data_IF_988994460043
#
_entry.id   IF_988994460043
#
_cell.length_a   1.000
_cell.length_b   1.000
_cell.length_c   1.000
_cell.angle_alpha   90.00
_cell.angle_beta   90.00
_cell.angle_gamma   90.00
#
_symmetry.space_group_name_H-M   'P 1'
#
loop_
_entity.id
_entity.type
_entity.pdbx_description
1 polymer ?
#
# COMPACT_ATOMS: atom_id res chain seq x y z
N UNK A 1 -56.67 -10.86 41.46
CA UNK A 1 -55.28 -11.33 41.69
C UNK A 1 -54.44 -9.99 41.33
N UNK A 2 -53.66 -8.72 42.27
CA UNK A 2 -53.10 -8.12 41.86
C UNK A 2 -51.73 -8.33 40.99
N UNK A 3 -51.06 -7.75 39.77
CA UNK A 3 -50.75 -7.94 39.18
C UNK A 3 -49.17 -7.74 39.41
N UNK A 4 -48.43 -8.43 39.80
CA UNK A 4 -46.83 -8.40 40.44
C UNK A 4 -46.29 -7.49 39.18
N UNK A 5 -45.73 -6.19 39.63
CA UNK A 5 -44.57 -5.07 38.92
C UNK A 5 -43.66 -5.63 39.48
N UNK A 6 -43.07 -6.05 37.90
CA UNK A 6 -41.62 -6.74 37.84
C UNK A 6 -40.43 -5.45 38.32
N UNK A 7 -39.90 -5.68 38.77
CA UNK A 7 -38.85 -4.98 39.18
C UNK A 7 -37.88 -4.57 38.05
N UNK A 8 -37.54 -3.40 38.00
CA UNK A 8 -36.69 -2.62 36.70
C UNK A 8 -35.61 -3.32 36.44
N UNK A 9 -35.22 -3.57 35.01
CA UNK A 9 -34.15 -4.30 34.80
C UNK A 9 -32.66 -3.26 35.16
N UNK A 10 -31.94 -3.91 35.61
CA UNK A 10 -30.65 -2.44 35.91
C UNK A 10 -30.02 -2.45 34.51
N UNK A 11 -29.82 -0.60 34.38
CA UNK A 11 -29.11 -0.85 33.17
C UNK A 11 -27.53 -1.17 33.13
N UNK A 12 -27.21 -1.37 31.68
CA UNK A 12 -25.52 -1.93 31.47
C UNK A 12 -24.42 -0.66 32.33
N UNK A 13 -23.63 -1.81 32.39
CA UNK A 13 -22.26 -0.62 32.76
C UNK A 13 -21.66 0.20 31.70
N UNK A 14 -21.09 1.62 32.05
CA UNK A 14 -20.41 2.70 31.12
C UNK A 14 -19.13 1.83 30.62
N UNK A 15 -18.99 2.77 29.68
CA UNK A 15 -17.76 1.91 28.85
C UNK A 15 -16.59 2.18 29.32
N UNK A 16 -16.40 3.37 30.55
CA UNK A 16 -15.39 3.37 31.13
C UNK A 16 -14.65 2.62 32.11
N UNK A 17 -15.65 2.02 32.71
CA UNK A 17 -16.11 0.86 33.77
C UNK A 17 -15.61 -0.45 32.85
N UNK A 18 -16.28 -0.43 31.82
CA UNK A 18 -16.17 -2.06 31.29
C UNK A 18 -14.28 -2.36 30.64
N UNK A 19 -14.41 -0.57 30.07
CA UNK A 19 -12.77 -0.82 29.60
C UNK A 19 -11.52 -0.97 30.88
N UNK A 20 -11.99 -0.88 32.35
CA UNK A 20 -10.86 -0.73 33.34
C UNK A 20 -11.35 -2.36 34.15
N UNK A 21 -12.23 -3.06 33.45
CA UNK A 21 -13.16 -4.38 34.12
C UNK A 21 -13.58 -4.03 35.55
N UNK A 22 -14.36 -2.99 35.93
CA UNK A 22 -14.55 -2.80 37.01
C UNK A 22 -16.14 -2.70 37.25
N UNK A 23 -16.39 -2.75 38.62
CA UNK A 23 -18.14 -2.59 38.63
C UNK A 23 -18.78 -1.77 38.61
N UNK A 24 -19.46 -0.93 37.79
CA UNK A 24 -20.06 0.02 37.35
C UNK A 24 -21.31 0.21 38.13
N UNK A 25 -21.59 1.31 38.81
CA UNK A 25 -23.32 1.98 39.39
C UNK A 25 -24.38 2.79 38.78
N UNK A 26 -23.88 2.85 37.57
CA UNK A 26 -25.40 3.96 36.92
C UNK A 26 -26.55 4.11 37.45
N UNK A 27 -26.61 5.63 37.30
CA UNK A 27 -27.56 6.33 37.71
C UNK A 27 -28.57 6.46 37.05
N UNK A 28 -29.95 6.79 37.87
CA UNK A 28 -31.49 6.81 36.45
C UNK A 28 -30.94 8.23 36.05
N UNK A 29 -31.55 8.28 34.57
CA UNK A 29 -31.16 9.76 34.32
C UNK A 29 -30.32 10.39 33.67
N UNK A 30 -29.13 9.09 33.01
CA UNK A 30 -28.02 9.43 32.54
C UNK A 30 -27.18 10.34 33.27
N UNK A 31 -27.25 10.60 34.24
CA UNK A 31 -26.21 10.38 35.26
C UNK A 31 -24.82 10.35 35.38
N UNK A 32 -23.52 10.74 35.36
CA UNK A 32 -22.58 10.09 35.00
C UNK A 32 -22.12 9.09 36.65
N UNK A 33 -21.66 7.95 36.19
CA UNK A 33 -21.53 7.13 37.35
C UNK A 33 -20.45 7.36 38.58
N UNK A 34 -20.54 7.50 39.81
CA UNK A 34 -19.71 8.05 40.93
C UNK A 34 -18.24 7.67 40.68
N UNK A 35 -17.92 6.40 39.82
CA UNK A 35 -16.21 6.02 40.19
C UNK A 35 -15.70 7.20 38.55
N UNK A 36 -16.67 7.76 37.20
CA UNK A 36 -16.49 8.60 37.23
C UNK A 36 -16.14 9.71 37.13
N UNK A 37 -16.92 10.20 38.15
CA UNK A 37 -17.25 11.40 38.61
C UNK A 37 -15.64 11.68 39.13
N UNK A 38 -15.66 10.46 40.13
CA UNK A 38 -14.37 10.73 41.02
C UNK A 38 -13.60 10.87 40.30
N UNK A 39 -12.74 10.24 39.36
CA UNK A 39 -11.79 10.43 38.40
C UNK A 39 -11.76 11.66 37.46
N UNK A 40 -12.63 12.17 37.05
CA UNK A 40 -13.16 13.07 36.16
C UNK A 40 -12.90 12.50 34.63
N UNK A 41 -13.20 11.85 34.70
CA UNK A 41 -13.52 10.92 33.17
C UNK A 41 -15.21 10.83 32.77
N UNK A 42 -15.27 11.81 31.39
CA UNK A 42 -16.70 11.04 30.92
C UNK A 42 -17.12 9.71 30.96
N UNK A 43 -18.16 9.93 31.37
CA UNK A 43 -19.07 8.74 31.31
C UNK A 43 -19.64 8.56 30.45
N UNK A 44 -19.51 7.99 29.07
CA UNK A 44 -20.33 7.10 27.76
C UNK A 44 -20.79 6.54 28.29
N UNK A 45 -22.28 6.45 28.18
CA UNK A 45 -23.48 5.40 28.44
C UNK A 45 -23.85 5.15 27.26
N UNK A 46 -23.50 4.18 26.33
CA UNK A 46 -23.65 3.93 24.95
C UNK A 46 -25.46 3.24 25.28
N UNK A 47 -26.40 4.11 25.44
CA UNK A 47 -28.06 3.95 25.46
C UNK A 47 -28.26 3.01 24.27
N UNK A 48 -27.70 2.36 23.76
CA UNK A 48 -28.26 1.34 22.76
C UNK A 48 -28.58 -0.38 23.30
N UNK A 49 -29.79 -0.66 23.43
CA UNK A 49 -30.61 -1.99 24.04
C UNK A 49 -29.60 -3.12 23.07
N UNK A 50 -28.52 -3.64 23.38
CA UNK A 50 -27.88 -4.81 22.91
C UNK A 50 -28.72 -6.22 23.04
N UNK A 51 -29.98 -6.02 22.38
CA UNK A 51 -30.76 -7.65 22.31
C UNK A 51 -29.45 -8.50 21.36
N UNK A 52 -29.32 -9.43 21.84
CA UNK A 52 -28.51 -10.56 21.90
C UNK A 52 -28.94 -11.17 20.33
N UNK A 53 -28.35 -10.97 19.30
CA UNK A 53 -28.78 -11.59 17.65
C UNK A 53 -29.85 -13.24 18.00
N UNK A 54 -30.68 -12.98 17.77
CA UNK A 54 -31.56 -14.58 18.39
C UNK A 54 -30.84 -15.23 17.41
N UNK A 55 -30.36 -16.49 17.34
CA UNK A 55 -29.57 -17.71 16.57
C UNK A 55 -30.96 -18.35 16.03
N UNK A 56 -31.99 -17.77 15.22
CA UNK A 56 -32.76 -18.69 14.18
C UNK A 56 -31.56 -19.57 13.19
N UNK A 57 -31.88 -20.68 12.95
CA UNK A 57 -31.63 -21.33 12.42
C UNK A 57 -32.16 -21.27 10.84
N UNK A 58 -31.60 -20.72 9.47
CA UNK A 58 -32.40 -20.87 8.65
C UNK A 58 -32.72 -22.37 7.88
N UNK A 59 -33.50 -22.75 8.33
CA UNK A 59 -34.28 -23.84 7.12
C UNK A 59 -34.34 -23.35 5.99
N UNK A 60 -33.73 -23.11 4.83
CA UNK A 60 -34.22 -22.61 3.56
C UNK A 60 -34.58 -24.15 2.65
N UNK A 61 -36.05 -24.24 3.12
CA UNK A 61 -36.44 -24.69 1.32
C UNK A 61 -37.40 -23.81 0.39
N UNK A 62 -36.74 -24.02 -0.44
CA UNK A 62 -36.79 -22.95 -1.86
C UNK A 62 -38.22 -22.91 -2.13
N UNK A 63 -38.87 -21.44 -1.89
CA UNK A 63 -39.85 -20.97 -2.98
C UNK A 63 -40.02 -19.67 -3.49
N UNK A 64 -39.48 -19.52 -5.27
CA UNK A 64 -39.67 -18.35 -5.37
C UNK A 64 -41.39 -18.24 -5.74
N UNK A 65 -41.55 -16.92 -4.91
CA UNK A 65 -42.23 -15.91 -6.03
C UNK A 65 -43.29 -15.04 -4.60
N UNK A 66 -42.67 -13.82 -5.16
CA UNK A 66 -43.27 -12.71 -3.99
C UNK A 66 -42.59 -11.31 -4.54
N UNK A 67 -43.63 -10.44 -5.44
CA UNK A 67 -43.12 -9.39 -6.08
C UNK A 67 -43.82 -8.76 -4.47
N UNK A 68 -42.56 -7.92 -3.32
CA UNK A 68 -43.38 -6.80 -2.86
C UNK A 68 -42.23 -5.55 -3.35
N UNK A 69 -43.03 -4.53 -4.19
CA UNK A 69 -42.49 -3.42 -4.38
C UNK A 69 -42.25 -2.74 -2.64
N UNK A 70 -40.55 -2.84 -2.31
CA UNK A 70 -40.88 -1.67 -1.37
C UNK A 70 -40.36 -0.25 -2.35
N UNK A 71 -41.09 -0.10 -2.30
CA UNK A 71 -41.24 1.69 -2.27
C UNK A 71 -40.39 2.75 -1.17
N UNK A 72 -39.36 2.29 -1.25
CA UNK A 72 -38.49 2.98 -0.46
C UNK A 72 -38.34 4.83 -0.80
N UNK A 73 -37.46 5.62 0.12
CA UNK A 73 -37.56 6.97 -0.40
C UNK A 73 -36.25 7.25 -1.42
N UNK A 74 -36.58 7.58 -2.53
CA UNK A 74 -35.43 7.52 -3.64
C UNK A 74 -34.30 8.12 -2.87
N UNK A 75 -33.39 7.32 -2.59
CA UNK A 75 -31.96 7.69 -2.23
C UNK A 75 -31.93 8.72 -2.90
N UNK A 76 -30.99 10.19 -3.00
CA UNK A 76 -30.72 11.16 -4.03
C UNK A 76 -29.40 10.03 -4.63
N UNK A 77 -29.54 10.65 -6.56
CA UNK A 77 -28.64 10.67 -7.14
C UNK A 77 -27.34 10.55 -6.37
N UNK A 78 -26.75 9.39 -6.65
CA UNK A 78 -25.13 9.45 -5.55
C UNK A 78 -24.83 10.77 -6.23
N UNK A 79 -23.55 11.04 -5.56
CA UNK A 79 -22.62 12.36 -5.46
C UNK A 79 -22.17 11.94 -6.79
N UNK A 80 -22.77 13.33 -7.82
CA UNK A 80 -21.75 13.74 -9.26
C UNK A 80 -21.30 14.15 -8.89
N UNK A 81 -19.87 12.94 -9.62
CA UNK A 81 -18.28 13.37 -9.49
C UNK A 81 -17.78 14.29 -9.98
N UNK A 82 -17.80 16.05 -9.42
CA UNK A 82 -17.69 17.19 -10.22
C UNK A 82 -16.48 17.63 -10.22
N UNK A 83 -15.68 17.60 -11.05
CA UNK A 83 -14.22 17.74 -11.56
C UNK A 83 -13.86 19.14 -10.61
N UNK A 84 -13.31 18.62 -10.01
CA UNK A 84 -11.78 19.21 -9.86
C UNK A 84 -10.71 19.37 -10.87
N UNK A 85 -10.34 20.73 -11.24
CA UNK A 85 -9.97 21.04 -12.79
C UNK A 85 -9.22 20.09 -13.35
N UNK A 86 -7.98 19.25 -12.08
CA UNK A 86 -7.11 18.67 -12.23
C UNK A 86 -7.36 16.72 -12.38
N UNK A 87 -8.89 16.89 -12.22
CA UNK A 87 -9.65 15.37 -12.20
C UNK A 87 -9.78 14.81 -13.62
N UNK A 88 -8.57 13.96 -14.16
CA UNK A 88 -9.32 13.59 -15.33
C UNK A 88 -10.65 12.97 -15.07
N UNK A 89 -11.58 12.77 -16.54
CA UNK A 89 -12.72 12.35 -16.86
C UNK A 89 -12.35 11.09 -16.45
N UNK A 90 -13.41 9.85 -15.83
CA UNK A 90 -12.97 8.46 -15.66
C UNK A 90 -13.51 8.26 -16.55
N UNK A 91 -13.40 7.89 -17.91
CA UNK A 91 -13.78 7.57 -19.01
C UNK A 91 -13.15 5.99 -18.60
N UNK A 92 -14.03 5.27 -19.34
CA UNK A 92 -14.11 3.31 -19.38
C UNK A 92 -12.54 2.89 -19.54
N UNK A 93 -12.07 3.81 -20.69
CA UNK A 93 -10.82 3.72 -21.55
C UNK A 93 -9.40 3.46 -20.03
N UNK A 94 -9.57 4.99 -19.31
CA UNK A 94 -8.81 5.43 -18.19
C UNK A 94 -8.67 4.00 -17.49
N UNK A 95 -10.22 3.74 -17.04
CA UNK A 95 -10.36 2.59 -16.00
C UNK A 95 -10.04 1.28 -15.97
N UNK A 96 -10.26 1.14 -17.55
CA UNK A 96 -9.81 -0.12 -18.05
C UNK A 96 -7.80 -0.42 -17.94
N UNK A 97 -7.35 0.95 -18.51
CA UNK A 97 -5.70 0.83 -18.27
C UNK A 97 -5.45 1.12 -17.33
N UNK A 98 -6.02 1.52 -16.00
CA UNK A 98 -5.50 1.54 -14.42
C UNK A 98 -5.47 -0.09 -14.15
N UNK A 99 -6.74 -0.75 -14.46
CA UNK A 99 -6.36 -2.21 -14.01
C UNK A 99 -6.26 -2.70 -14.49
N UNK A 100 -5.51 -2.69 -16.09
CA UNK A 100 -4.37 -3.91 -16.67
C UNK A 100 -3.17 -3.41 -16.47
N UNK A 101 -2.61 -2.25 -15.79
CA UNK A 101 -1.75 -2.09 -15.33
C UNK A 101 -0.99 -2.85 -13.73
N UNK A 102 -2.52 -2.97 -13.40
CA UNK A 102 -2.42 -3.07 -11.92
C UNK A 102 -1.98 -4.83 -11.80
N UNK A 103 -2.45 -5.10 -12.88
CA UNK A 103 -1.48 -6.93 -13.02
C UNK A 103 -0.10 -7.24 -12.95
N UNK A 104 0.37 -6.24 -13.35
CA UNK A 104 1.78 -6.02 -13.43
C UNK A 104 2.40 -5.72 -11.52
N UNK A 105 1.88 -5.35 -11.08
CA UNK A 105 2.40 -5.05 -9.98
C UNK A 105 2.20 -5.74 -9.01
N UNK A 106 3.00 -6.51 -7.97
CA UNK A 106 2.86 -7.63 -7.28
C UNK A 106 2.09 -7.14 -6.21
N UNK A 107 2.06 -5.87 -5.69
CA UNK A 107 0.96 -5.47 -4.64
C UNK A 107 -0.32 -5.86 -4.74
N UNK A 108 -0.17 -5.98 -5.86
CA UNK A 108 -1.68 -6.87 -6.63
C UNK A 108 -2.40 -7.89 -6.40
N UNK A 109 -1.54 -8.97 -6.24
CA UNK A 109 -1.48 -10.17 -5.57
C UNK A 109 -1.93 -10.18 -4.03
N UNK A 110 -1.98 -9.26 -3.31
CA UNK A 110 -2.23 -9.17 -2.10
C UNK A 110 -3.75 -9.96 -1.55
N UNK A 111 -3.58 -10.77 -0.47
CA UNK A 111 -5.40 -11.06 -0.37
C UNK A 111 -6.16 -10.33 -0.41
N UNK A 112 -6.11 -9.27 0.07
CA UNK A 112 -7.30 -8.62 0.45
C UNK A 112 -7.62 -7.99 -0.92
N UNK A 113 -6.86 -8.00 -1.97
CA UNK A 113 -7.37 -7.51 -3.40
C UNK A 113 -7.81 -8.86 -4.39
N UNK A 114 -7.23 -10.10 -4.10
CA UNK A 114 -7.67 -11.23 -4.78
C UNK A 114 -8.89 -12.12 -3.96
N UNK A 115 -9.15 -11.68 -3.12
CA UNK A 115 -10.36 -11.83 -2.19
C UNK A 115 -11.78 -11.28 -2.65
N UNK A 116 -11.43 -10.24 -3.35
CA UNK A 116 -12.92 -9.34 -3.91
C UNK A 116 -13.10 -10.06 -5.45
N UNK A 117 -14.46 -9.63 -5.85
CA UNK A 117 -15.15 -9.64 -7.32
C UNK A 117 -14.61 -8.36 -8.00
N UNK A 118 -13.97 -7.74 -7.98
CA UNK A 118 -13.62 -5.86 -7.84
C UNK A 118 -13.55 -6.25 -9.78
N UNK A 119 -12.55 -7.00 -9.96
CA UNK A 119 -12.39 -7.37 -11.68
C UNK A 119 -13.40 -7.72 -12.50
N UNK A 120 -14.28 -8.82 -11.74
CA UNK A 120 -14.83 -9.91 -12.43
C UNK A 120 -16.63 -8.27 -12.75
N UNK A 121 -16.46 -7.79 -11.87
CA UNK A 121 -17.22 -6.72 -11.53
C UNK A 121 -17.35 -5.56 -12.05
N UNK A 122 -15.86 -5.11 -12.64
CA UNK A 122 -15.83 -3.74 -13.73
C UNK A 122 -15.88 -4.32 -14.77
N UNK A 123 -15.79 -5.53 -15.16
CA UNK A 123 -15.59 -5.54 -16.83
C UNK A 123 -16.99 -6.14 -16.84
N UNK A 124 -17.77 -6.37 -15.92
CA UNK A 124 -19.41 -6.76 -16.36
C UNK A 124 -20.44 -5.86 -16.78
N UNK A 125 -19.91 -4.43 -15.54
CA UNK A 125 -20.07 -3.21 -16.30
C UNK A 125 -19.44 -2.22 -17.67
N UNK A 126 -18.60 -3.06 -17.92
CA UNK A 126 -17.71 -2.35 -18.97
C UNK A 126 -17.34 -1.04 -19.28
N UNK A 127 -16.18 -1.29 -17.86
CA UNK A 127 -15.34 -0.07 -16.80
C UNK A 127 -16.53 0.60 -16.26
N UNK A 128 -17.22 0.91 -16.75
CA UNK A 128 -18.63 2.29 -15.77
C UNK A 128 -18.99 2.46 -14.48
N UNK A 129 -17.85 3.03 -13.69
CA UNK A 129 -17.83 3.12 -12.00
C UNK A 129 -19.46 3.49 -11.50
N UNK A 130 -19.96 4.04 -12.58
CA UNK A 130 -21.08 4.81 -11.83
C UNK A 130 -22.63 3.60 -11.30
N UNK A 131 -21.96 2.40 -12.55
CA UNK A 131 -23.11 1.48 -12.11
C UNK A 131 -22.94 0.22 -11.12
N UNK A 132 -21.35 0.36 -10.33
CA UNK A 132 -21.27 -0.12 -9.43
C UNK A 132 -21.60 -0.59 -8.42
N UNK A 133 -21.75 -1.01 -7.47
CA UNK A 133 -22.17 -1.11 -6.04
C UNK A 133 -21.21 0.25 -5.03
N UNK A 134 -21.82 0.82 -4.01
CA UNK A 134 -20.95 2.11 -3.65
C UNK A 134 -19.33 1.12 -3.52
N UNK A 135 -19.51 0.43 -2.28
CA UNK A 135 -18.39 -0.34 -2.16
C UNK A 135 -17.42 -0.62 -2.76
N UNK A 136 -17.89 -1.37 -4.09
CA UNK A 136 -17.09 -2.00 -5.19
C UNK A 136 -16.55 -0.54 -5.64
N UNK A 137 -17.56 0.17 -6.16
CA UNK A 137 -16.92 1.62 -6.72
C UNK A 137 -15.67 2.45 -5.71
N UNK A 138 -15.93 2.46 -4.82
CA UNK A 138 -15.17 3.32 -4.03
C UNK A 138 -13.71 1.97 -4.00
N UNK A 139 -13.46 0.85 -3.85
CA UNK A 139 -12.59 -0.09 -4.42
C UNK A 139 -11.87 0.54 -5.66
N UNK A 140 -12.76 0.54 -6.75
CA UNK A 140 -12.44 0.88 -7.97
C UNK A 140 -11.70 2.27 -8.41
N UNK A 141 -12.15 3.21 -7.27
CA UNK A 141 -11.46 4.93 -7.35
C UNK A 141 -10.47 4.36 -6.73
N UNK A 142 -10.18 3.78 -5.41
CA UNK A 142 -8.63 4.02 -5.43
C UNK A 142 -7.64 3.03 -5.90
N UNK A 143 -8.44 1.99 -7.03
CA UNK A 143 -7.54 1.30 -7.98
C UNK A 143 -7.04 2.45 -8.94
N UNK A 144 -7.96 3.24 -9.40
CA UNK A 144 -8.02 4.17 -10.39
C UNK A 144 -6.80 5.51 -9.96
N UNK A 145 -7.04 5.71 -8.75
CA UNK A 145 -6.15 6.63 -8.07
C UNK A 145 -4.60 6.03 -8.04
N UNK A 146 -4.10 4.95 -7.14
CA UNK A 146 -3.31 3.97 -7.39
C UNK A 146 -2.66 3.61 -8.77
N UNK A 147 -3.18 2.85 -9.74
CA UNK A 147 -2.67 3.03 -11.38
C UNK A 147 -2.82 4.37 -11.89
N UNK A 148 -3.00 5.39 -12.01
CA UNK A 148 -2.47 6.38 -12.17
C UNK A 148 -1.17 7.53 -11.59
N UNK A 149 -0.69 6.37 -10.88
CA UNK A 149 1.06 6.16 -10.45
C UNK A 149 1.57 6.26 -11.77
N UNK A 150 0.96 4.98 -12.55
CA UNK A 150 2.26 4.21 -13.46
C UNK A 150 1.47 4.18 -14.96
N UNK A 151 0.13 4.96 -15.14
CA UNK A 151 -0.83 5.37 -16.22
C UNK A 151 -0.02 6.05 -17.48
N UNK A 152 0.27 5.48 -18.28
CA UNK A 152 0.47 6.32 -19.60
C UNK A 152 -0.25 7.16 -20.14
N UNK A 153 -1.71 6.96 -19.83
CA UNK A 153 -2.52 7.40 -20.62
C UNK A 153 -3.18 9.30 -20.26
N UNK A 154 -3.30 9.01 -21.68
CA UNK A 154 -2.94 10.83 -21.79
C UNK A 154 -3.98 11.60 -20.75
N UNK A 155 -4.94 11.45 -20.77
CA UNK A 155 -5.56 12.01 -19.49
C UNK A 155 -5.00 11.95 -18.18
N UNK A 156 -4.11 11.14 -17.84
CA UNK A 156 -3.16 11.36 -16.74
C UNK A 156 -2.08 12.36 -16.81
N UNK A 157 -1.43 11.75 -18.12
CA UNK A 157 -0.26 13.11 -18.09
C UNK A 157 -0.33 14.28 -18.97
N UNK A 158 -1.58 14.38 -19.32
CA UNK A 158 -1.51 15.65 -20.14
C UNK A 158 -0.93 15.63 -21.55
N UNK A 159 -0.61 16.89 -22.16
CA UNK A 159 -0.08 16.60 -23.54
C UNK A 159 1.46 16.81 -23.04
N UNK A 160 2.13 16.33 -23.93
CA UNK A 160 3.44 16.01 -24.29
C UNK A 160 3.86 14.64 -24.71
N UNK A 161 5.55 14.17 -24.49
CA UNK A 161 5.74 13.29 -24.95
C UNK A 161 5.63 12.41 -23.87
N UNK A 162 5.38 11.01 -23.93
CA UNK A 162 5.36 9.87 -23.26
C UNK A 162 5.40 8.29 -23.91
N UNK A 163 5.73 7.35 -22.96
CA UNK A 163 5.77 6.10 -23.58
C UNK A 163 4.67 5.78 -24.11
N UNK A 164 4.55 4.66 -25.34
CA UNK A 164 3.34 4.04 -25.35
C UNK A 164 3.27 2.85 -24.88
N UNK A 165 4.15 2.14 -24.62
CA UNK A 165 4.44 0.71 -23.95
C UNK A 165 5.58 0.77 -22.73
N UNK A 166 5.42 -0.46 -21.88
CA UNK A 166 6.65 -0.47 -21.08
C UNK A 166 8.08 -0.71 -22.27
N UNK A 167 8.03 -0.93 -22.97
CA UNK A 167 8.78 -1.81 -23.75
C UNK A 167 9.12 -0.21 -24.77
N UNK A 168 9.23 0.60 -24.48
CA UNK A 168 9.51 1.93 -24.98
C UNK A 168 11.01 2.40 -25.10
N UNK A 169 12.06 1.64 -24.66
CA UNK A 169 13.43 2.06 -24.49
C UNK A 169 14.02 2.94 -24.80
N UNK A 170 13.93 3.56 -26.03
CA UNK A 170 14.17 4.64 -26.44
C UNK A 170 13.60 6.00 -25.57
N UNK A 171 12.51 5.97 -24.66
CA UNK A 171 12.26 7.21 -23.97
C UNK A 171 12.53 6.72 -22.19
N UNK A 172 12.89 6.00 -22.18
CA UNK A 172 13.47 5.00 -20.85
C UNK A 172 14.34 5.38 -20.48
N UNK A 173 15.52 5.35 -22.05
CA UNK A 173 16.82 6.18 -21.85
C UNK A 173 16.71 7.69 -21.27
N UNK A 174 15.83 8.23 -21.37
CA UNK A 174 15.69 9.52 -20.88
C UNK A 174 15.51 9.92 -19.83
N UNK A 175 15.92 10.21 -18.65
CA UNK A 175 15.99 10.25 -17.72
C UNK A 175 15.14 11.90 -17.25
N UNK A 176 15.60 12.27 -18.00
CA UNK A 176 14.74 14.07 -18.14
C UNK A 176 13.09 13.47 -18.35
N UNK A 177 12.55 12.81 -19.69
CA UNK A 177 11.32 12.85 -20.09
C UNK A 177 10.43 11.72 -18.79
N UNK A 178 10.87 10.84 -18.19
CA UNK A 178 10.58 10.23 -17.12
C UNK A 178 10.06 11.40 -15.82
N UNK A 179 11.11 12.49 -15.54
CA UNK A 179 11.08 12.74 -14.33
C UNK A 179 9.79 13.58 -14.44
N UNK A 180 9.41 14.20 -15.81
CA UNK A 180 8.81 15.42 -16.61
C UNK A 180 7.33 14.41 -16.56
N UNK A 181 7.20 13.36 -17.09
CA UNK A 181 5.91 12.56 -16.97
C UNK A 181 5.44 12.45 -15.11
N UNK A 182 6.32 12.44 -14.27
CA UNK A 182 6.10 11.76 -13.06
C UNK A 182 5.89 13.30 -12.27
N UNK A 183 6.19 14.44 -12.86
CA UNK A 183 5.77 15.89 -12.51
C UNK A 183 4.08 15.89 -13.05
N UNK A 184 4.10 15.75 -14.36
CA UNK A 184 2.57 15.84 -15.05
C UNK A 184 1.80 15.23 -14.52
N UNK A 185 1.93 13.63 -14.18
CA UNK A 185 1.03 12.58 -13.34
C UNK A 185 0.75 13.75 -11.57
N UNK A 186 1.87 14.02 -11.36
CA UNK A 186 1.07 14.37 -9.95
C UNK A 186 -0.37 14.78 -9.23
N UNK A 187 -0.32 15.72 -10.48
CA UNK A 187 -2.06 16.28 -10.01
C UNK A 187 -2.76 16.15 -10.12
N UNK A 188 -2.96 14.56 -11.42
CA UNK A 188 -4.27 13.93 -11.53
C UNK A 188 -4.23 12.91 -10.32
N UNK A 189 -3.17 12.72 -10.04
CA UNK A 189 -2.99 11.52 -8.79
C UNK A 189 -3.56 12.10 -7.54
N UNK A 190 -3.16 13.43 -7.77
CA UNK A 190 -3.77 13.69 -6.08
C UNK A 190 -5.62 13.97 -6.07
N UNK A 191 -6.10 14.52 -7.19
CA UNK A 191 -7.36 15.01 -7.71
C UNK A 191 -8.29 13.24 -7.57
N UNK A 192 -7.56 12.33 -7.91
CA UNK A 192 -7.89 11.08 -8.08
C UNK A 192 -8.49 10.22 -6.43
N UNK A 193 -7.21 10.87 -5.62
CA UNK A 193 -7.01 9.85 -4.16
C UNK A 193 -7.66 10.84 -3.69
N UNK A 194 -7.31 12.13 -3.92
CA UNK A 194 -8.87 12.65 -2.53
C UNK A 194 -10.37 12.79 -2.98
N UNK A 195 -11.11 12.36 -4.22
CA UNK A 195 -12.01 11.79 -4.75
C UNK A 195 -12.01 10.38 -4.38
N UNK A 196 -11.22 9.25 -3.95
CA UNK A 196 -11.07 8.16 -3.71
C UNK A 196 -11.66 7.99 -2.10
N UNK A 197 -10.75 8.91 -1.61
CA UNK A 197 -10.76 9.22 0.08
C UNK A 197 -12.52 9.48 0.52
N UNK A 198 -12.46 11.01 -0.26
CA UNK A 198 -13.96 11.33 -0.19
C UNK A 198 -15.13 10.74 -0.28
N UNK A 199 -14.85 9.58 -1.30
CA UNK A 199 -16.22 8.26 -1.13
C UNK A 199 -15.97 7.57 -0.38
N UNK A 200 -14.54 7.17 0.17
CA UNK A 200 -14.49 6.09 1.04
C UNK A 200 -14.93 6.27 2.29
N UNK A 201 -14.96 7.90 2.53
CA UNK A 201 -15.42 8.57 3.87
C UNK A 201 -16.55 8.75 3.86
N UNK A 202 -18.06 8.90 2.74
CA UNK A 202 -18.65 9.19 2.70
C UNK A 202 -19.83 8.00 2.35
N UNK A 203 -19.57 6.39 1.81
CA UNK A 203 -19.54 5.76 2.40
C UNK A 203 -19.44 5.21 3.86
N UNK A 204 -18.75 5.26 4.69
CA UNK A 204 -18.62 4.75 5.47
C UNK A 204 -17.79 3.63 5.76
N UNK A 205 -17.00 3.94 4.68
CA UNK A 205 -15.74 2.63 4.23
C UNK A 205 -14.97 1.85 5.71
N UNK A 206 -14.65 2.76 6.54
CA UNK A 206 -13.61 2.30 7.86
C UNK A 206 -14.80 1.87 8.71
N UNK A 207 -16.33 2.00 9.10
CA UNK A 207 -16.70 1.53 9.95
C UNK A 207 -17.78 0.18 9.38
N UNK A 208 -17.55 0.14 7.78
CA UNK A 208 -18.53 -1.32 7.49
C UNK A 208 -17.94 -2.27 7.07
N UNK A 209 -17.45 -3.55 7.77
CA UNK A 209 -16.53 -4.60 7.13
C UNK A 209 -16.84 -4.90 6.22
N UNK A 210 -16.63 -5.22 4.84
CA UNK A 210 -16.21 -5.73 3.73
C UNK A 210 -14.91 -6.32 3.31
N UNK A 211 -14.90 -7.26 1.94
CA UNK A 211 -13.70 -7.07 1.61
C UNK A 211 -13.35 -5.99 0.53
N UNK A 212 -14.30 -5.48 -0.10
CA UNK A 212 -14.19 -4.38 -0.55
C UNK A 212 -13.77 -3.01 0.42
N UNK A 213 -14.00 -2.70 1.17
CA UNK A 213 -13.77 -1.56 2.28
C UNK A 213 -12.43 -1.94 2.59
N UNK A 214 -12.37 -3.03 3.20
CA UNK A 214 -10.33 -3.71 3.17
C UNK A 214 -9.69 -3.48 2.64
N UNK A 215 -9.95 -3.89 1.64
CA UNK A 215 -8.56 -3.66 0.52
C UNK A 215 -8.88 -2.08 -0.24
N UNK A 216 -10.21 -0.97 0.27
CA UNK A 216 -9.94 0.11 -0.29
C UNK A 216 -9.02 1.01 0.68
N UNK A 217 -9.18 0.60 2.42
CA UNK A 217 -8.39 0.80 2.98
C UNK A 217 -6.92 0.35 2.98
N UNK A 218 -6.48 -0.77 2.46
CA UNK A 218 -5.10 -0.70 2.13
C UNK A 218 -4.78 -0.01 1.48
N UNK A 219 -5.06 0.08 0.48
CA UNK A 219 -5.02 1.25 -1.17
C UNK A 219 -4.86 2.28 -0.41
N UNK A 220 -5.85 3.26 0.27
CA UNK A 220 -5.66 4.05 0.61
C UNK A 220 -4.09 4.37 1.80
N UNK A 221 -4.14 3.46 2.70
CA UNK A 221 -3.04 3.73 3.48
C UNK A 221 -1.64 3.51 2.26
N UNK A 222 -1.50 2.30 1.78
CA UNK A 222 -0.24 2.48 0.43
C UNK A 222 -0.46 3.63 0.01
N UNK A 223 -0.86 4.82 -0.56
CA UNK A 223 -0.85 5.52 -0.82
C UNK A 223 -0.46 6.71 -0.16
N UNK A 224 -1.03 6.50 1.08
CA UNK A 224 -0.34 7.27 2.25
C UNK A 224 1.17 7.18 2.58
N UNK A 225 1.38 5.81 2.24
CA UNK A 225 2.90 5.73 2.64
C UNK A 225 4.16 6.60 1.81
N UNK A 226 3.60 5.89 -0.24
CA UNK A 226 4.17 6.67 -1.17
C UNK A 226 3.80 7.90 -1.08
N UNK A 227 3.20 9.05 -0.46
CA UNK A 227 3.85 10.17 -0.01
C UNK A 227 4.03 10.32 1.15
N UNK A 228 4.33 9.59 1.90
CA UNK A 228 5.70 10.25 3.19
C UNK A 228 6.58 9.86 2.70
N UNK A 229 7.25 8.77 1.26
CA UNK A 229 8.46 8.85 1.15
C UNK A 229 9.22 9.63 -0.02
N UNK A 230 8.15 10.87 -0.38
CA UNK A 230 7.95 11.57 -1.42
C UNK A 230 8.61 12.57 -0.66
N UNK A 231 9.92 12.84 -0.31
CA UNK A 231 10.36 14.31 0.51
C UNK A 231 9.86 15.31 0.21
N UNK A 232 9.91 15.25 -1.33
CA UNK A 232 10.04 17.07 -2.07
C UNK A 232 8.55 16.96 -2.05
N UNK A 233 7.62 16.78 -1.01
CA UNK A 233 5.96 16.76 -0.98
C UNK A 233 6.09 17.88 0.19
N UNK A 234 6.93 17.97 1.39
CA UNK A 234 7.19 19.17 2.32
C UNK A 234 7.32 20.05 2.38
N UNK A 235 8.00 20.36 1.00
CA UNK A 235 8.01 21.90 0.81
C UNK A 235 7.10 23.13 0.64
N UNK A 236 5.67 22.61 0.85
CA UNK A 236 5.10 23.51 0.05
C UNK A 236 4.14 24.18 1.06
N UNK A 237 4.18 23.93 2.14
CA UNK A 237 3.66 24.35 3.59
C UNK A 237 4.29 25.25 4.77
N UNK A 238 4.65 26.48 4.21
CA UNK A 238 5.36 27.46 4.94
C UNK A 238 6.54 27.26 5.87
N UNK A 239 7.71 27.66 4.81
CA UNK A 239 9.20 27.96 5.78
C UNK A 239 10.45 28.16 4.47
N UNK A 240 10.67 29.15 5.01
CA UNK A 240 12.04 30.25 4.20
C UNK A 240 13.02 29.25 4.20
N UNK A 241 13.67 28.31 3.68
CA UNK A 241 15.02 28.42 3.73
C UNK A 241 15.39 28.18 2.24
N UNK A 242 15.93 28.83 1.06
CA UNK A 242 16.98 28.36 0.34
C UNK A 242 18.35 27.79 0.55
N UNK A 243 18.20 26.69 -0.12
CA UNK A 243 19.87 26.19 -0.14
C UNK A 243 20.21 25.98 -1.48
N UNK A 244 20.68 26.98 -2.26
CA UNK A 244 21.15 26.72 -3.77
C UNK A 244 22.78 25.71 -3.31
N UNK A 245 22.48 24.46 -4.89
CA UNK A 245 23.68 23.99 -4.89
C UNK A 245 23.48 23.71 -6.78
N UNK A 246 24.27 24.54 -7.41
CA UNK A 246 24.70 24.27 -8.68
C UNK A 246 25.87 23.83 -8.28
N UNK A 247 25.99 22.58 -9.29
CA UNK A 247 27.36 21.51 -9.84
C UNK A 247 27.50 21.42 -10.86
N UNK A 248 28.40 22.22 -11.92
CA UNK A 248 28.65 21.82 -13.26
C UNK A 248 29.79 20.52 -12.81
N UNK A 249 30.05 19.24 -13.65
CA UNK A 249 31.10 18.52 -13.76
C UNK A 249 31.18 18.51 -15.46
N UNK A 250 32.29 18.45 -16.02
CA UNK A 250 32.54 18.05 -17.38
C UNK A 250 32.65 16.57 -17.75
N UNK A 251 32.28 16.81 -18.66
CA UNK A 251 32.85 15.34 -19.82
C UNK A 251 34.10 14.59 -19.59
N UNK A 252 34.07 13.42 -20.13
CA UNK A 252 35.11 12.63 -20.65
C UNK A 252 35.06 11.42 -20.06
N UNK A 253 35.62 9.96 -20.41
CA UNK A 253 35.46 9.87 -22.08
C UNK A 253 35.99 8.24 -22.21
N UNK A 254 35.09 7.45 -23.34
CA UNK A 254 34.82 5.82 -23.39
C UNK A 254 36.15 5.57 -24.74
N UNK A 255 36.74 4.82 -24.25
CA UNK A 255 38.01 4.14 -25.40
C UNK A 255 36.89 2.72 -26.00
N UNK A 256 37.49 2.86 -27.60
CA UNK A 256 36.27 2.22 -28.76
C UNK A 256 36.70 0.77 -28.31
N UNK A 257 35.31 0.32 -28.73
CA UNK A 257 35.47 -1.71 -28.91
C UNK A 257 35.71 -1.92 -30.01
N UNK A 258 36.57 -3.10 -30.43
CA UNK A 258 36.93 -3.61 -31.60
C UNK A 258 36.07 -4.49 -31.90
N UNK A 259 34.93 -4.52 -33.31
CA UNK A 259 34.76 -5.25 -34.12
C UNK A 259 35.39 -6.35 -34.57
N UNK A 260 34.38 -7.52 -34.24
CA UNK A 260 34.54 -8.94 -35.18
C UNK A 260 33.99 -9.29 -35.55
N UNK A 261 33.46 -9.33 -36.86
CA UNK A 261 32.43 -10.02 -37.86
C UNK A 261 32.86 -11.26 -38.00
N UNK A 262 31.60 -12.05 -37.77
CA UNK A 262 31.83 -13.54 -38.86
C UNK A 262 30.69 -13.69 -39.31
N UNK A 263 30.17 -14.25 -41.14
CA UNK A 263 29.29 -14.53 -41.54
C UNK A 263 28.41 -15.85 -41.17
N UNK A 264 27.53 -16.26 -41.66
CA UNK A 264 26.96 -17.38 -41.50
C UNK A 264 25.40 -17.18 -41.11
N UNK A 265 24.50 -17.30 -41.43
CA UNK A 265 22.93 -16.90 -41.48
C UNK A 265 22.69 -18.88 -40.64
N UNK A 266 21.59 -18.53 -39.66
CA UNK A 266 20.50 -19.10 -39.09
C UNK A 266 19.87 -18.47 -38.10
N UNK A 267 19.19 -18.94 -38.71
CA UNK A 267 17.57 -18.10 -37.55
C UNK A 267 17.71 -18.81 -36.33
N UNK A 268 18.26 -18.03 -34.93
CA UNK A 268 18.53 -17.82 -34.00
C UNK A 268 17.52 -17.63 -33.20
N UNK A 269 16.24 -18.40 -32.68
CA UNK A 269 15.70 -17.96 -31.44
C UNK A 269 16.42 -17.29 -30.49
N UNK A 270 16.73 -16.88 -29.67
CA UNK A 270 17.68 -15.60 -28.67
C UNK A 270 17.39 -17.02 -27.41
N UNK A 271 18.38 -17.30 -26.58
CA UNK A 271 18.20 -17.70 -25.88
C UNK A 271 17.51 -17.54 -24.69
N UNK A 272 16.74 -18.03 -23.74
CA UNK A 272 15.80 -17.24 -22.55
C UNK A 272 17.33 -17.37 -21.58
N UNK A 273 17.55 -15.72 -21.26
CA UNK A 273 18.94 -15.20 -20.94
C UNK A 273 18.69 -15.82 -19.39
N UNK A 274 19.94 -17.04 -18.95
CA UNK A 274 20.00 -17.52 -17.68
C UNK A 274 19.95 -16.53 -16.61
N UNK A 275 20.04 -15.73 -16.65
CA UNK A 275 20.18 -14.61 -15.60
C UNK A 275 18.99 -14.29 -15.08
N UNK A 276 17.63 -14.23 -16.11
CA UNK A 276 16.36 -13.54 -15.23
C UNK A 276 16.14 -14.86 -14.37
N UNK A 277 15.80 -16.07 -13.85
CA UNK A 277 15.53 -17.02 -13.03
C UNK A 277 16.71 -16.76 -11.78
N UNK A 278 18.02 -17.04 -11.89
CA UNK A 278 18.79 -16.44 -10.91
C UNK A 278 18.56 -15.39 -10.28
N UNK A 279 18.17 -14.36 -11.43
CA UNK A 279 18.02 -13.05 -10.77
C UNK A 279 16.72 -12.69 -9.60
N UNK A 280 15.87 -13.60 -10.23
CA UNK A 280 14.14 -13.67 -9.41
C UNK A 280 14.36 -14.81 -8.27
N UNK A 281 15.31 -15.41 -8.11
CA UNK A 281 15.69 -16.28 -7.16
C UNK A 281 16.32 -15.25 -6.32
N UNK A 282 17.79 -14.40 -6.59
CA UNK A 282 18.24 -14.16 -5.61
C UNK A 282 17.65 -12.77 -4.87
N UNK A 283 16.35 -11.88 -5.54
CA UNK A 283 15.60 -11.43 -5.01
C UNK A 283 14.75 -11.79 -4.26
N UNK A 284 13.91 -13.23 -4.70
CA UNK A 284 13.74 -13.97 -3.50
C UNK A 284 13.56 -14.38 -2.24
N UNK A 285 15.26 -14.66 -2.56
CA UNK A 285 15.98 -15.05 -1.28
C UNK A 285 16.07 -13.82 -0.42
N UNK A 286 16.50 -12.27 -0.94
CA UNK A 286 16.93 -11.17 -0.25
C UNK A 286 15.31 -10.42 0.38
N UNK A 287 14.48 -10.76 -0.14
CA UNK A 287 13.47 -10.42 0.26
C UNK A 287 13.02 -11.10 1.21
N UNK A 288 13.52 -12.35 1.79
CA UNK A 288 13.19 -13.08 2.96
C UNK A 288 13.90 -13.11 4.03
N UNK A 289 15.30 -13.26 3.41
CA UNK A 289 16.71 -13.52 4.76
C UNK A 289 16.67 -11.86 5.42
N UNK A 290 16.30 -10.48 4.91
CA UNK A 290 16.24 -9.23 5.77
C UNK A 290 15.11 -9.38 7.06
N UNK A 291 13.96 -9.84 6.53
CA UNK A 291 12.63 -9.77 7.12
C UNK A 291 12.91 -10.56 8.51
N UNK A 292 13.83 -11.81 7.50
CA UNK A 292 13.71 -13.33 8.76
C UNK A 292 14.77 -12.39 10.07
N UNK A 293 15.57 -11.90 9.54
CA UNK A 293 16.64 -11.37 10.48
C UNK A 293 16.25 -9.94 11.49
N UNK A 294 15.47 -9.03 10.81
CA UNK A 294 14.47 -8.39 11.38
C UNK A 294 13.97 -8.86 12.71
N UNK A 295 13.01 -9.88 12.18
CA UNK A 295 11.71 -10.78 13.35
C UNK A 295 12.55 -11.43 14.30
N UNK A 296 14.05 -12.33 14.42
CA UNK A 296 14.85 -12.78 15.09
C UNK A 296 14.76 -11.85 16.27
N UNK A 297 15.75 -10.78 15.58
CA UNK A 297 16.09 -9.15 16.37
C UNK A 297 15.57 -8.66 17.12
N UNK A 298 14.12 -8.78 16.68
CA UNK A 298 12.70 -8.47 17.31
C UNK A 298 12.32 -8.96 18.60
N UNK A 299 12.28 -10.76 18.61
CA UNK A 299 12.09 -11.58 19.57
C UNK A 299 13.67 -11.86 20.58
N UNK A 300 14.55 -11.39 19.50
CA UNK A 300 15.20 -11.40 21.16
C UNK A 300 15.32 -10.31 21.89
N UNK A 301 15.13 -8.77 21.48
CA UNK A 301 14.80 -7.64 22.17
C UNK A 301 13.48 -7.90 23.22
N UNK A 302 12.92 -8.41 23.00
CA UNK A 302 11.34 -9.04 23.98
C UNK A 302 11.43 -9.70 24.78
N UNK A 303 12.96 -10.64 24.65
CA UNK A 303 12.57 -12.03 25.67
C UNK A 303 13.32 -10.99 26.56
N UNK A 304 12.80 -11.40 27.93
CA UNK A 304 13.83 -10.65 29.25
C UNK A 304 14.40 -11.48 29.81
N UNK A 305 14.03 -12.59 29.45
CA UNK A 305 14.19 -14.20 30.87
C UNK A 305 15.55 -14.79 29.86
N UNK A 306 16.79 -14.78 30.42
CA UNK A 306 18.35 -15.77 29.87
C UNK A 306 17.49 -16.79 29.75
N UNK A 307 16.88 -17.56 29.28
CA UNK A 307 16.20 -19.26 28.89
C UNK A 307 17.15 -19.61 27.80
N UNK A 308 17.40 -20.84 27.95
CA UNK A 308 18.58 -21.64 26.83
C UNK A 308 17.26 -21.14 25.20
N UNK A 309 15.83 -21.09 25.30
CA UNK A 309 15.52 -20.31 24.09
C UNK A 309 16.21 -19.05 23.83
N UNK A 310 16.51 -17.87 24.62
CA UNK A 310 16.94 -17.34 24.19
C UNK A 310 18.51 -17.06 23.17
N UNK A 311 19.41 -17.38 24.18
CA UNK A 311 20.81 -18.28 23.78
C UNK A 311 20.28 -18.98 22.16
N UNK A 312 19.45 -19.88 21.84
CA UNK A 312 19.26 -20.12 20.44
C UNK A 312 18.93 -19.06 19.98
N UNK A 313 17.66 -18.17 20.15
CA UNK A 313 17.32 -17.12 19.18
C UNK A 313 19.07 -16.92 18.45
N UNK A 314 19.43 -16.44 19.67
CA UNK A 314 20.86 -15.42 19.47
C UNK A 314 22.04 -16.46 18.55
N UNK A 315 21.99 -17.55 18.29
CA UNK A 315 23.18 -18.21 17.67
C UNK A 315 22.01 -18.33 16.26
N UNK A 316 20.44 -18.50 16.02
CA UNK A 316 19.74 -18.08 15.15
C UNK A 316 20.47 -16.85 13.68
N UNK A 317 20.37 -15.39 15.35
CA UNK A 317 20.70 -14.19 14.47
C UNK A 317 21.38 -14.22 13.98
N UNK A 318 22.50 -14.64 14.54
CA UNK A 318 24.57 -14.39 14.17
C UNK A 318 24.46 -15.25 12.71
N UNK A 319 23.17 -16.11 13.05
CA UNK A 319 23.78 -17.55 11.53
C UNK A 319 22.96 -16.35 10.31
N UNK A 320 21.57 -15.76 10.54
CA UNK A 320 20.62 -15.10 9.63
C UNK A 320 21.43 -13.59 9.61
N UNK A 321 22.33 -13.52 10.52
CA UNK A 321 23.00 -11.97 10.14
C UNK A 321 23.90 -11.86 9.17
N UNK A 322 24.84 -13.31 9.47
CA UNK A 322 25.98 -13.90 8.16
C UNK A 322 25.49 -13.54 7.10
N UNK A 323 24.29 -14.35 6.88
CA UNK A 323 23.33 -14.70 5.36
C UNK A 323 22.98 -13.31 4.99
N UNK A 324 22.68 -12.33 5.67
CA UNK A 324 22.00 -11.07 5.63
C UNK A 324 23.29 -10.05 4.83
N UNK A 325 24.40 -10.11 5.62
CA UNK A 325 25.51 -9.80 5.09
C UNK A 325 25.89 -10.54 3.36
N UNK A 326 26.01 -11.43 3.19
CA UNK A 326 25.91 -12.03 2.39
C UNK A 326 24.93 -11.87 0.89
N UNK A 327 23.53 -11.79 1.61
CA UNK A 327 22.32 -11.24 0.68
C UNK A 327 22.77 -10.20 0.23
N UNK A 328 22.86 -9.20 0.70
CA UNK A 328 23.49 -7.83 0.68
C UNK A 328 24.49 -7.48 -0.34
N UNK A 329 25.54 -8.03 -0.29
CA UNK A 329 26.71 -7.79 -1.45
C UNK A 329 26.06 -8.47 -2.68
N UNK A 330 25.34 -10.17 -2.65
CA UNK A 330 24.63 -10.50 -3.99
C UNK A 330 23.47 -9.59 -4.39
N UNK A 331 22.94 -8.88 -3.28
CA UNK A 331 21.65 -7.80 -3.86
C UNK A 331 22.44 -6.53 -4.69
N UNK A 332 23.49 -5.89 -3.96
CA UNK A 332 24.44 -4.58 -4.51
C UNK A 332 25.15 -4.88 -6.28
N UNK A 333 25.67 -6.33 -6.01
CA UNK A 333 26.20 -7.21 -7.39
C UNK A 333 24.79 -6.76 -8.61
N UNK A 334 23.81 -7.61 -7.86
CA UNK A 334 22.48 -8.05 -8.83
C UNK A 334 22.23 -6.29 -9.33
N UNK A 335 21.92 -5.32 -8.44
CA UNK A 335 21.13 -4.28 -8.76
C UNK A 335 21.77 -3.55 -9.84
N UNK A 336 23.48 -3.76 -9.43
CA UNK A 336 24.23 -3.02 -11.06
C UNK A 336 23.63 -3.38 -12.33
N UNK A 337 23.03 -4.76 -12.26
CA UNK A 337 22.87 -5.55 -13.77
C UNK A 337 21.43 -5.16 -13.82
N UNK A 338 20.80 -4.44 -13.37
CA UNK A 338 19.37 -4.28 -13.23
C UNK A 338 19.10 -3.14 -14.43
N UNK A 339 18.44 -3.10 -15.25
CA UNK A 339 17.61 -2.10 -16.51
C UNK A 339 17.69 -1.59 -15.86
N UNK A 340 18.50 -0.01 -16.04
CA UNK A 340 18.52 1.07 -15.02
C UNK A 340 17.07 1.62 -15.05
N UNK A 341 16.31 1.37 -13.66
CA UNK A 341 15.76 1.93 -12.45
C UNK A 341 14.00 2.01 -13.17
N UNK A 342 13.54 1.92 -13.90
CA UNK A 342 11.95 1.68 -14.73
C UNK A 342 11.25 1.25 -14.39
N UNK A 343 11.64 -0.17 -13.76
CA UNK A 343 10.38 -1.40 -13.37
C UNK A 343 10.30 -1.41 -11.64
N UNK A 344 11.32 -0.97 -11.09
CA UNK A 344 11.58 -1.02 -9.67
C UNK A 344 10.69 -0.18 -8.08
N UNK A 345 9.65 0.00 -8.48
CA UNK A 345 9.12 1.13 -7.49
C UNK A 345 8.39 -0.26 -5.95
N UNK A 346 8.37 -1.33 -6.80
CA UNK A 346 7.68 -2.70 -5.99
C UNK A 346 8.96 -3.02 -5.10
N UNK A 347 10.14 -2.94 -5.72
CA UNK A 347 11.27 -3.25 -4.48
C UNK A 347 12.11 -2.35 -4.20
N UNK A 348 11.70 -0.74 -4.42
CA UNK A 348 12.06 -0.23 -3.43
C UNK A 348 12.19 -0.04 -1.95
N UNK A 349 11.19 -0.24 -1.63
CA UNK A 349 11.07 -0.73 -0.05
C UNK A 349 11.96 -1.58 0.37
N UNK A 350 12.37 -2.84 -0.78
CA UNK A 350 13.09 -4.12 -0.27
C UNK A 350 14.64 -3.14 -0.38
N UNK A 351 14.69 -2.52 -1.80
CA UNK A 351 16.20 -1.74 -1.93
C UNK A 351 16.45 -0.91 -0.37
N UNK A 352 15.36 -0.23 -0.17
CA UNK A 352 15.44 0.89 0.96
C UNK A 352 16.23 -0.21 2.31
N UNK A 353 15.39 -0.97 2.78
CA UNK A 353 15.66 -1.56 3.48
C UNK A 353 16.99 -2.29 3.82
N UNK A 354 17.21 -3.08 2.26
CA UNK A 354 18.70 -3.32 2.33
C UNK A 354 19.81 -2.04 2.43
N UNK A 355 19.21 -0.79 2.12
CA UNK A 355 20.51 0.17 2.22
C UNK A 355 20.89 0.57 4.18
N UNK A 356 19.09 0.86 4.45
CA UNK A 356 19.74 0.85 5.74
C UNK A 356 19.98 -0.27 6.62
N UNK A 357 19.95 -1.87 6.43
CA UNK A 357 20.72 -2.79 7.04
C UNK A 357 22.49 -2.12 6.71
N UNK A 358 22.57 -2.31 5.54
CA UNK A 358 24.25 -2.10 4.90
C UNK A 358 24.69 -0.27 5.88
N UNK A 359 23.72 0.47 5.98
CA UNK A 359 24.67 1.17 7.11
C UNK A 359 23.95 1.04 8.19
N UNK A 360 23.25 0.42 8.79
CA UNK A 360 23.18 0.11 10.19
C UNK A 360 24.99 -1.47 10.33
N UNK A 361 25.09 -1.82 9.60
CA UNK A 361 26.29 -2.71 9.40
C UNK A 361 27.75 -1.68 9.31
N UNK A 362 27.40 -0.56 8.74
CA UNK A 362 29.46 0.01 8.06
C UNK A 362 29.10 0.46 9.61
N UNK A 363 28.36 1.28 10.40
CA UNK A 363 28.47 2.24 11.43
C UNK A 363 28.60 1.09 13.01
N UNK A 364 28.60 -0.12 12.77
CA UNK A 364 28.40 -1.52 14.04
C UNK A 364 30.36 -1.73 13.93
N UNK A 365 30.57 -1.69 12.30
CA UNK A 365 31.90 -2.46 12.22
C UNK A 365 32.99 -1.27 11.50
N UNK A 366 33.15 -0.42 12.70
CA UNK A 366 34.34 0.91 12.26
C UNK A 366 35.46 0.19 11.09
N UNK A 367 35.55 0.76 10.11
CA UNK A 367 36.63 0.69 9.11
C UNK A 367 36.00 -1.10 8.14
N UNK A 368 35.41 -1.57 8.39
CA UNK A 368 35.01 -2.78 7.52
C UNK A 368 34.95 -2.18 5.88
N UNK A 369 36.00 -2.31 4.98
CA UNK A 369 35.97 -1.58 3.80
C UNK A 369 35.11 -2.56 2.62
N UNK A 370 34.25 -3.63 3.06
CA UNK A 370 32.71 -4.09 2.30
C UNK A 370 32.12 -3.29 2.87
N UNK A 371 31.82 -2.12 3.66
CA UNK A 371 30.42 -1.33 3.73
C UNK A 371 30.82 -0.07 3.11
N UNK A 372 31.79 0.76 2.78
CA UNK A 372 32.08 1.77 2.00
C UNK A 372 31.46 1.66 0.40
N UNK A 373 31.84 0.60 0.17
CA UNK A 373 31.49 0.62 -1.55
C UNK A 373 30.29 -0.03 -1.50
N UNK A 374 29.95 -0.78 -0.89
CA UNK A 374 28.06 -1.53 -1.06
C UNK A 374 27.44 -0.53 -0.87
N UNK A 375 27.67 0.65 0.25
CA UNK A 375 27.32 1.72 0.67
C UNK A 375 26.88 2.89 -0.88
N UNK A 376 27.99 3.13 -1.21
CA UNK A 376 27.99 3.83 -2.48
C UNK A 376 27.38 3.45 -3.32
N UNK A 377 27.49 2.14 -3.66
CA UNK A 377 26.81 1.57 -4.88
C UNK A 377 25.48 1.36 -4.66
N UNK A 378 24.60 1.71 -3.32
CA UNK A 378 23.32 1.80 -3.31
C UNK A 378 23.06 3.07 -3.23
N UNK A 379 23.96 3.87 -2.62
CA UNK A 379 23.89 5.45 -3.19
C UNK A 379 23.57 5.46 -4.44
N UNK A 380 24.42 5.03 -5.29
CA UNK A 380 24.25 5.53 -6.72
C UNK A 380 23.04 4.96 -7.85
N UNK A 381 22.69 4.02 -6.82
CA UNK A 381 21.25 3.43 -7.18
C UNK A 381 20.03 4.02 -6.45
N UNK A 382 20.46 5.32 -5.83
CA UNK A 382 18.97 5.88 -4.81
C UNK A 382 19.11 7.07 -5.94
N UNK A 383 20.36 7.73 -6.19
CA UNK A 383 20.03 9.09 -7.22
C UNK A 383 20.31 8.46 -8.55
#
# INVERSE_FOLDING_TARGET
>A
MNPMLKKPKKPPACDACKARRVLCHPQPGGAPCPRCVERKISCMTTGVPRGRPRKYAPQFSLSLTGTHQFSGPMLPSGPEFGASIDCPDLSPELVAHCFEKLKVDPRFTHPLLSGTSIIADIRAVSFQLHLLPPQSRVLALCIVAYGSLWSFHTSVLGNGPHPESFLDHAFFASQQELLNCGVRRAPAYRALRAQAQKAAWEIGAILVASNENAASCYLLDLMNQIDLYNPRHKTMGNGIFRSESVFLYSAGGHPPLALVSFPGGRISLPPPVPGSAAYVLTLAFSGLVLPFYRELQYRENRSTDDTLHVQRLRVLREQAHDVAVLGAREFARGIRYLPKIHHLPFQWPIVLAWAEFMVEEAGAWGDSPLSLQAAQDLEMCVY
#
